data_IF_482488388027
#
_entry.id   IF_482488388027
#
_cell.length_a   1.000
_cell.length_b   1.000
_cell.length_c   1.000
_cell.angle_alpha   90.00
_cell.angle_beta   90.00
_cell.angle_gamma   90.00
#
_symmetry.space_group_name_H-M   'P 1'
#
loop_
_entity.id
_entity.type
_entity.pdbx_description
1 polymer ?
#
# COMPACT_ATOMS: atom_id res chain seq x y z
N UNK A 1 -9.07 -18.87 2.00
CA UNK A 1 -9.41 -18.43 0.94
C UNK A 1 -7.77 -17.34 0.07
N UNK A 2 -7.97 -17.81 -1.55
CA UNK A 2 -7.21 -17.19 -1.32
C UNK A 2 -7.67 -15.42 -2.41
N UNK A 3 -6.62 -14.58 -1.33
CA UNK A 3 -7.21 -13.55 -1.32
C UNK A 3 -6.71 -12.76 -2.97
N UNK A 4 -7.69 -12.38 -3.54
CA UNK A 4 -7.25 -11.74 -4.49
C UNK A 4 -6.58 -10.66 -4.31
N UNK A 5 -6.11 -9.93 -4.95
CA UNK A 5 -5.10 -8.26 -4.88
C UNK A 5 -6.33 -7.83 -5.80
N UNK A 6 -6.98 -6.74 -5.29
CA UNK A 6 -8.03 -5.66 -5.57
C UNK A 6 -7.20 -5.17 -7.11
N UNK A 7 -7.88 -4.93 -7.89
CA UNK A 7 -7.32 -4.16 -9.09
C UNK A 7 -8.21 -2.74 -9.09
N UNK A 8 -7.55 -1.92 -9.85
CA UNK A 8 -8.00 -0.31 -10.08
C UNK A 8 -9.47 -0.29 -10.36
N UNK A 9 -10.60 -1.45 -10.79
CA UNK A 9 -11.71 -1.61 -10.81
C UNK A 9 -12.86 -1.90 -10.20
N UNK A 10 -12.24 -2.16 -9.14
CA UNK A 10 -12.72 -2.69 -7.93
C UNK A 10 -12.65 -1.56 -7.17
N UNK A 11 -11.91 -0.84 -7.02
CA UNK A 11 -12.19 0.67 -6.21
C UNK A 11 -13.45 1.09 -6.06
N UNK A 12 -14.02 1.57 -5.07
CA UNK A 12 -15.73 2.26 -4.91
C UNK A 12 -15.44 3.28 -4.98
N UNK A 13 -15.99 3.48 -6.26
CA UNK A 13 -15.95 5.05 -7.05
C UNK A 13 -16.91 5.58 -6.75
N UNK A 14 -17.79 5.72 -6.08
CA UNK A 14 -18.76 6.66 -5.48
C UNK A 14 -18.46 6.92 -4.06
N UNK A 15 -17.57 5.86 -3.02
CA UNK A 15 -17.09 6.58 -2.15
C UNK A 15 -16.19 6.95 -2.40
N UNK A 16 -15.08 6.80 -3.06
CA UNK A 16 -14.20 8.21 -3.52
C UNK A 16 -14.73 9.55 -3.97
N UNK A 17 -15.76 9.40 -4.31
CA UNK A 17 -16.48 10.59 -5.45
C UNK A 17 -17.32 11.61 -4.32
N UNK A 18 -17.49 10.73 -3.36
CA UNK A 18 -18.31 11.44 -1.67
C UNK A 18 -17.16 12.31 -1.15
N UNK A 19 -15.62 11.52 -0.99
CA UNK A 19 -14.55 12.26 -0.07
C UNK A 19 -14.47 13.20 -1.09
N UNK A 20 -14.94 13.64 -2.85
CA UNK A 20 -13.57 14.40 -3.23
C UNK A 20 -12.40 14.02 -4.11
N UNK A 21 -12.50 12.93 -4.02
CA UNK A 21 -11.25 12.10 -4.27
C UNK A 21 -11.22 11.62 -5.63
N UNK A 22 -12.54 11.67 -6.57
CA UNK A 22 -12.99 11.20 -7.87
C UNK A 22 -13.46 12.54 -8.64
N UNK A 23 -12.93 13.11 -9.63
CA UNK A 23 -13.92 14.20 -10.55
C UNK A 23 -13.40 13.64 -11.73
N UNK A 24 -14.33 13.82 -12.44
CA UNK A 24 -13.84 13.54 -14.35
C UNK A 24 -13.05 12.89 -14.57
N UNK A 25 -14.12 11.70 -13.71
CA UNK A 25 -13.22 10.63 -14.63
C UNK A 25 -11.61 9.63 -13.55
N UNK A 26 -11.52 10.73 -13.07
CA UNK A 26 -9.79 10.58 -12.51
C UNK A 26 -9.98 10.39 -11.32
N UNK A 27 -9.22 9.72 -10.34
CA UNK A 27 -8.92 9.51 -9.03
C UNK A 27 -7.90 10.51 -8.49
N UNK A 28 -7.80 11.21 -7.67
CA UNK A 28 -7.21 12.47 -7.18
C UNK A 28 -6.51 11.97 -6.09
N UNK A 29 -5.84 10.74 -6.29
CA UNK A 29 -4.60 10.57 -4.78
C UNK A 29 -3.74 10.11 -5.79
N UNK A 30 -2.45 10.10 -5.31
CA UNK A 30 -0.81 9.70 -5.00
C UNK A 30 -1.02 7.84 -6.06
N UNK A 31 -0.01 8.00 -7.15
CA UNK A 31 -0.37 6.48 -7.13
C UNK A 31 0.19 5.38 -6.28
N UNK A 32 0.82 5.67 -5.56
CA UNK A 32 1.30 4.74 -4.60
C UNK A 32 0.58 4.58 -3.19
N UNK A 33 -0.72 5.42 -2.95
CA UNK A 33 -1.86 5.75 -1.89
C UNK A 33 -2.93 4.74 -2.57
N UNK A 34 -3.13 4.90 -4.30
CA UNK A 34 -3.91 3.82 -4.65
C UNK A 34 -3.17 2.23 -4.74
N UNK A 35 -1.83 2.44 -4.89
CA UNK A 35 -1.28 0.66 -4.93
C UNK A 35 -1.19 0.27 -3.31
N UNK A 36 -1.39 1.29 -2.56
CA UNK A 36 -1.68 1.05 -0.86
C UNK A 36 -3.03 0.00 -0.64
N UNK A 37 -3.85 1.16 -0.84
CA UNK A 37 -5.99 0.61 -1.14
C UNK A 37 -5.85 -0.90 -1.48
N UNK A 38 -5.43 -0.97 -2.77
CA UNK A 38 -5.45 -2.51 -3.88
C UNK A 38 -4.47 -3.47 -3.39
N UNK A 39 -3.24 -3.17 -2.50
CA UNK A 39 -2.88 -4.05 -1.41
C UNK A 39 -3.49 -4.57 0.13
N UNK A 40 -4.48 -3.59 0.62
CA UNK A 40 -5.27 -3.60 1.66
C UNK A 40 -4.62 -2.86 2.79
N UNK A 41 -3.14 -2.37 2.52
CA UNK A 41 -2.68 -0.91 3.09
C UNK A 41 -3.29 0.05 3.19
N UNK A 42 -3.34 1.21 4.40
CA UNK A 42 -3.62 2.70 4.41
C UNK A 42 -2.94 3.43 3.63
N UNK A 43 -3.74 4.36 3.50
CA UNK A 43 -3.20 5.50 2.13
C UNK A 43 -2.30 6.31 3.26
N UNK A 44 -0.59 7.28 2.70
CA UNK A 44 -0.92 8.64 3.51
C UNK A 44 -1.55 9.29 3.93
N UNK A 45 -1.47 10.11 4.84
CA UNK A 45 -2.70 10.95 5.61
C UNK A 45 -2.58 12.05 4.02
N UNK A 46 -4.03 12.04 4.10
CA UNK A 46 -4.83 12.98 3.10
C UNK A 46 -5.59 13.80 3.36
N UNK A 47 -5.61 14.99 2.72
CA UNK A 47 -6.25 16.25 3.49
C UNK A 47 -7.29 16.41 2.35
N UNK A 48 -8.35 16.24 2.89
CA UNK A 48 -10.18 16.28 2.48
C UNK A 48 -10.41 17.45 2.79
N UNK A 49 -11.28 18.14 1.90
CA UNK A 49 -11.91 19.60 1.83
C UNK A 49 -13.40 19.90 1.35
N UNK A 50 -13.88 20.30 2.26
CA UNK A 50 -15.50 20.27 2.01
C UNK A 50 -16.34 18.90 1.57
N UNK A 51 -16.04 18.29 2.74
CA UNK A 51 -16.59 16.65 3.11
C UNK A 51 -18.07 16.70 3.57
N UNK A 52 -19.16 16.59 2.58
CA UNK A 52 -20.90 16.70 3.17
C UNK A 52 -21.04 14.90 3.37
N UNK A 53 -21.67 15.18 4.43
CA UNK A 53 -22.12 13.43 4.53
C UNK A 53 -23.28 14.07 5.80
N UNK A 54 -24.63 13.46 5.57
CA UNK A 54 -25.74 13.36 6.13
C UNK A 54 -25.88 14.75 6.69
N UNK A 55 -25.87 15.73 6.12
CA UNK A 55 -26.12 17.13 6.00
C UNK A 55 -25.15 17.88 6.98
N UNK A 56 -23.94 17.18 7.42
CA UNK A 56 -22.94 18.00 7.96
C UNK A 56 -21.76 18.33 6.84
N UNK A 57 -21.33 19.58 7.13
CA UNK A 57 -20.44 19.74 5.96
C UNK A 57 -18.91 19.94 7.00
N UNK A 58 -17.91 19.56 6.37
CA UNK A 58 -16.78 19.44 7.34
C UNK A 58 -15.88 20.43 6.19
N UNK A 59 -15.29 21.30 6.73
CA UNK A 59 -14.76 22.48 5.81
C UNK A 59 -13.01 21.62 5.59
N UNK A 60 -12.64 20.86 6.39
CA UNK A 60 -11.32 20.29 6.19
C UNK A 60 -11.64 19.13 7.03
N UNK A 61 -10.79 17.92 6.97
CA UNK A 61 -10.36 17.00 7.79
C UNK A 61 -9.07 15.95 7.42
N UNK A 62 -7.93 15.40 8.35
CA UNK A 62 -7.48 14.76 7.82
C UNK A 62 -7.98 13.30 7.91
N UNK A 63 -7.57 12.82 7.22
CA UNK A 63 -7.56 11.09 7.38
C UNK A 63 -6.79 10.31 6.37
N UNK A 64 -7.02 8.96 7.09
CA UNK A 64 -6.13 7.75 6.35
C UNK A 64 -7.45 7.25 5.74
N UNK A 65 -7.26 6.41 4.59
CA UNK A 65 -7.93 5.34 3.60
C UNK A 65 -7.40 3.66 3.98
N UNK A 66 -8.65 3.08 3.71
CA UNK A 66 -8.20 1.18 3.63
C UNK A 66 -9.59 0.74 2.97
N UNK A 67 -9.33 -0.40 2.29
CA UNK A 67 -10.23 -0.90 1.57
C UNK A 67 -10.00 -2.43 2.90
N UNK A 68 -11.71 -2.66 2.52
CA UNK A 68 -12.27 -3.90 3.46
C UNK A 68 -13.14 -4.61 2.58
N UNK A 69 -13.73 -5.89 2.33
CA UNK A 69 -14.60 -6.28 1.67
C UNK A 69 -16.00 -6.10 2.67
N UNK A 70 -17.22 -5.44 1.98
CA UNK A 70 -18.48 -5.75 2.91
C UNK A 70 -19.08 -7.35 2.95
N UNK A 71 -20.08 -7.65 3.18
CA UNK A 71 -21.09 -9.30 3.27
C UNK A 71 -21.31 -9.93 1.84
N UNK A 72 -21.09 -8.56 1.08
CA UNK A 72 -21.24 -8.85 -0.27
C UNK A 72 -20.04 -9.31 -1.39
N UNK A 73 -18.80 -9.28 -0.35
CA UNK A 73 -17.48 -9.20 -1.26
C UNK A 73 -16.79 -8.30 -2.08
N UNK A 74 -18.10 -6.83 -2.42
CA UNK A 74 -17.60 -5.94 -2.80
C UNK A 74 -16.38 -5.17 -2.02
N UNK A 75 -15.46 -4.31 -2.82
CA UNK A 75 -14.58 -3.71 -2.06
C UNK A 75 -15.51 -2.13 -0.98
N UNK A 76 -15.29 -2.22 0.19
CA UNK A 76 -15.58 -0.23 1.27
C UNK A 76 -14.36 0.25 1.12
N UNK A 77 -15.07 1.60 0.80
CA UNK A 77 -13.97 2.48 1.52
C UNK A 77 -13.57 2.68 2.97
N UNK A 78 -13.14 2.63 3.75
CA UNK A 78 -13.24 2.65 5.05
C UNK A 78 -12.20 4.34 5.51
N UNK A 79 -12.93 5.12 5.95
CA UNK A 79 -12.04 6.35 6.38
C UNK A 79 -11.63 6.60 7.80
N UNK A 80 -10.31 6.75 8.00
CA UNK A 80 -9.68 6.72 9.19
C UNK A 80 -9.45 8.36 9.68
N UNK A 81 -10.29 8.73 10.56
CA UNK A 81 -10.07 10.11 10.68
C UNK A 81 -8.90 10.21 12.05
N UNK A 82 -7.95 11.52 12.05
CA UNK A 82 -7.46 12.24 13.07
C UNK A 82 -7.97 11.69 14.95
N UNK A 83 -7.91 10.74 15.05
CA UNK A 83 -9.01 10.70 16.33
C UNK A 83 -8.74 11.36 17.69
N UNK A 84 -9.32 12.39 18.65
CA UNK A 84 -8.76 13.04 19.81
C UNK A 84 -8.68 12.16 20.38
N UNK A 85 -8.85 10.75 20.51
CA UNK A 85 -8.38 9.61 21.80
C UNK A 85 -8.59 8.23 21.12
N UNK A 86 -7.48 7.46 21.31
CA UNK A 86 -7.26 5.81 21.08
C UNK A 86 -8.30 4.94 21.65
N UNK A 87 -8.73 4.15 20.84
CA UNK A 87 -9.28 3.19 21.84
C UNK A 87 -8.86 1.69 21.60
N UNK A 88 -8.32 1.08 22.57
CA UNK A 88 -7.30 -0.17 22.58
C UNK A 88 -8.42 -1.18 21.95
N UNK A 89 -8.19 -1.92 21.38
CA UNK A 89 -8.88 -3.20 21.17
C UNK A 89 -8.66 -4.30 22.09
N UNK A 90 -10.02 -4.71 22.56
CA UNK A 90 -9.83 -5.74 23.38
C UNK A 90 -8.89 -6.98 23.70
N UNK A 91 -8.34 -7.07 22.80
CA UNK A 91 -6.46 -8.36 22.52
C UNK A 91 -5.80 -7.81 23.25
N UNK A 92 -5.56 -6.53 23.67
CA UNK A 92 -4.65 -5.91 23.99
C UNK A 92 -4.83 -5.79 25.94
N UNK A 93 -4.25 -5.16 26.82
CA UNK A 93 -3.91 -5.07 27.92
C UNK A 93 -3.97 -3.30 27.89
N UNK A 94 -4.07 -2.47 29.06
CA UNK A 94 -3.92 -1.40 28.71
C UNK A 94 -2.10 -0.50 28.72
N UNK A 95 -1.61 -1.82 29.42
CA UNK A 95 0.00 -1.54 29.25
C UNK A 95 0.82 -1.65 28.16
N UNK A 96 -0.31 -2.89 27.68
CA UNK A 96 0.08 -3.01 26.24
C UNK A 96 0.33 -2.14 25.18
N UNK A 97 -0.57 -1.64 25.35
CA UNK A 97 -1.68 -0.15 24.57
C UNK A 97 -0.52 1.20 25.33
N UNK A 98 -0.51 1.35 25.98
CA UNK A 98 0.79 2.34 26.60
C UNK A 98 2.29 2.13 25.44
N UNK A 99 2.45 0.80 26.06
CA UNK A 99 3.73 0.10 25.07
C UNK A 99 3.88 0.72 23.83
N UNK A 100 2.86 1.05 22.89
CA UNK A 100 2.33 0.82 21.65
C UNK A 100 2.03 2.68 21.35
N UNK A 101 1.64 2.93 21.85
CA UNK A 101 1.28 4.66 22.23
C UNK A 101 3.04 5.38 22.03
N UNK A 102 3.42 4.92 22.96
CA UNK A 102 4.45 5.45 23.67
C UNK A 102 6.09 5.01 22.35
N UNK A 103 5.88 3.74 21.57
CA UNK A 103 6.70 3.66 20.91
C UNK A 103 7.81 2.21 21.55
N UNK A 104 7.52 1.78 22.98
CA UNK A 104 8.31 1.55 23.61
C UNK A 104 8.41 -0.19 22.50
N UNK A 105 7.08 -0.33 22.46
CA UNK A 105 6.73 -1.71 21.08
C UNK A 105 6.70 -1.00 19.78
N UNK A 106 7.21 -1.31 18.67
CA UNK A 106 6.55 -0.96 17.54
C UNK A 106 4.89 -1.95 17.17
N UNK A 107 5.04 -3.01 17.19
CA UNK A 107 3.79 -3.89 17.52
C UNK A 107 3.80 -4.82 18.17
N UNK A 108 2.89 -5.36 18.89
CA UNK A 108 2.23 -6.92 19.03
C UNK A 108 1.89 -7.68 18.47
N UNK A 109 2.18 -9.33 18.94
CA UNK A 109 2.05 -10.42 18.20
C UNK A 109 0.83 -11.05 19.29
N UNK A 110 -0.70 -11.06 18.56
CA UNK A 110 -1.29 -11.84 19.35
C UNK A 110 -2.24 -13.03 18.66
N UNK A 111 -2.14 -13.48 19.56
CA UNK A 111 -2.94 -15.38 18.75
C UNK A 111 -4.40 -15.27 19.35
N UNK A 112 -5.47 -15.76 18.78
CA UNK A 112 -6.85 -15.92 18.34
C UNK A 112 -7.38 -17.43 17.95
N UNK A 113 -8.40 -17.95 18.47
CA UNK A 113 -9.21 -18.71 17.70
C UNK A 113 -10.33 -18.27 17.08
N UNK A 114 -10.53 -18.58 15.65
CA UNK A 114 -11.73 -17.90 14.54
C UNK A 114 -11.93 -19.33 13.95
N UNK A 115 -13.36 -19.20 13.93
CA UNK A 115 -14.00 -20.80 13.13
C UNK A 115 -12.68 -21.87 13.11
N UNK A 116 -12.71 -22.46 14.32
CA UNK A 116 -11.68 -23.11 14.76
C UNK A 116 -10.36 -23.30 14.24
N UNK A 117 -9.74 -22.16 13.68
CA UNK A 117 -8.22 -21.83 12.98
C UNK A 117 -7.62 -20.44 13.94
N UNK A 118 -6.37 -21.16 14.49
CA UNK A 118 -5.48 -20.49 15.22
C UNK A 118 -4.98 -19.20 14.19
N UNK A 119 -5.13 -17.41 14.65
CA UNK A 119 -4.86 -16.39 13.95
C UNK A 119 -4.03 -15.96 14.57
N UNK A 120 -2.69 -15.48 14.19
CA UNK A 120 -2.09 -14.41 14.60
C UNK A 120 -2.00 -13.34 14.35
N UNK A 121 -2.25 -12.58 15.36
CA UNK A 121 -3.00 -10.57 14.63
C UNK A 121 -2.06 -10.07 15.53
N UNK A 122 -0.94 -8.81 14.34
CA UNK A 122 -0.21 -7.89 14.54
C UNK A 122 -1.41 -6.83 14.71
N UNK A 123 -0.92 -6.44 15.92
CA UNK A 123 -1.49 -4.93 16.40
C UNK A 123 -0.73 -3.62 16.60
N UNK A 124 -0.68 -2.64 15.90
CA UNK A 124 0.48 -1.46 15.45
C UNK A 124 -0.83 -0.54 16.31
N UNK A 125 0.10 0.52 16.69
CA UNK A 125 -0.72 2.27 16.88
C UNK A 125 0.09 2.85 15.25
N UNK A 126 -1.13 4.05 14.88
CA UNK A 126 -0.94 4.68 13.60
C UNK A 126 -0.53 6.32 14.91
N UNK A 127 0.58 6.47 14.87
CA UNK A 127 0.39 7.68 15.32
C UNK A 127 -0.19 8.97 14.07
N UNK A 128 -0.43 9.05 13.25
CA UNK A 128 -1.09 9.99 12.49
C UNK A 128 -2.56 9.82 12.60
N UNK A 129 -3.15 9.11 12.88
CA UNK A 129 -4.46 9.22 12.89
C UNK A 129 -5.32 8.61 14.67
N UNK A 130 -3.89 8.51 15.28
CA UNK A 130 -4.37 7.77 16.98
C UNK A 130 -4.86 7.01 16.55
N UNK A 131 -4.76 5.81 16.09
CA UNK A 131 -5.45 4.58 16.05
C UNK A 131 -4.61 3.29 16.17
N UNK A 132 -5.75 2.41 16.84
CA UNK A 132 -5.11 0.87 16.90
C UNK A 132 -5.18 0.20 15.25
N UNK A 133 -4.11 -0.70 15.21
CA UNK A 133 -4.45 -1.15 14.30
C UNK A 133 -4.19 -2.91 13.72
N UNK A 134 -5.41 -3.45 13.90
CA UNK A 134 -5.16 -4.90 13.92
C UNK A 134 -5.37 -5.63 12.89
N UNK A 135 -3.89 -6.33 12.26
CA UNK A 135 -3.70 -7.10 10.84
C UNK A 135 -3.55 -8.34 10.97
N UNK A 136 -4.29 -9.43 10.82
CA UNK A 136 -3.75 -10.54 10.16
C UNK A 136 -2.74 -11.10 9.64
N UNK A 137 -1.49 -11.50 10.46
CA UNK A 137 -0.09 -11.51 10.00
C UNK A 137 -0.02 -12.31 8.75
N UNK A 138 -1.12 -13.35 8.23
CA UNK A 138 -1.48 -14.20 7.24
C UNK A 138 -1.40 -12.92 5.69
N UNK A 139 -1.84 -12.39 5.49
CA UNK A 139 -1.74 -10.84 5.11
C UNK A 139 -1.01 -9.96 4.46
N UNK A 140 0.14 -10.50 5.44
CA UNK A 140 1.62 -9.60 4.99
C UNK A 140 2.19 -10.04 4.05
N UNK A 141 2.93 -9.26 3.22
CA UNK A 141 3.09 -9.68 1.73
C UNK A 141 4.96 -9.44 2.51
N UNK A 142 5.47 -10.70 2.03
CA UNK A 142 6.72 -11.08 2.64
C UNK A 142 7.96 -10.72 1.52
N UNK A 143 8.94 -10.00 1.27
CA UNK A 143 10.06 -9.87 0.45
C UNK A 143 10.47 -10.72 0.54
N UNK A 144 11.22 -11.02 -0.80
CA UNK A 144 12.10 -12.09 -0.87
C UNK A 144 13.61 -11.42 -1.14
N UNK A 145 13.83 -10.54 -1.10
CA UNK A 145 14.79 -9.60 -1.39
C UNK A 145 14.89 -8.15 -1.29
N UNK A 146 15.75 -7.51 -0.12
CA UNK A 146 15.57 -6.45 0.37
C UNK A 146 17.00 -5.97 -0.22
N UNK A 147 16.74 -4.41 -1.06
CA UNK A 147 18.11 -4.31 -1.72
C UNK A 147 18.97 -5.49 -2.51
N UNK A 148 18.46 -6.47 -2.79
CA UNK A 148 19.13 -7.30 -3.85
C UNK A 148 19.64 -8.44 -3.05
N UNK A 149 19.75 -8.03 -1.64
CA UNK A 149 19.82 -9.32 -0.64
C UNK A 149 18.68 -10.13 -0.30
N UNK A 150 19.32 -11.32 -0.51
CA UNK A 150 18.27 -12.15 -0.34
C UNK A 150 17.67 -12.45 1.41
N UNK A 151 16.18 -12.95 2.01
CA UNK A 151 16.01 -13.10 3.18
C UNK A 151 16.09 -14.50 3.33
N UNK A 152 16.60 -14.41 4.16
CA UNK A 152 17.24 -16.34 4.88
C UNK A 152 15.67 -16.70 4.89
N UNK A 153 15.40 -17.80 5.22
CA UNK A 153 13.79 -18.40 5.44
C UNK A 153 13.64 -18.00 7.18
N UNK A 154 14.17 -17.92 7.84
CA UNK A 154 14.56 -17.55 9.73
C UNK A 154 14.00 -16.00 8.85
N UNK A 155 14.90 -14.99 8.52
CA UNK A 155 14.50 -13.73 8.37
C UNK A 155 12.43 -13.44 8.03
N UNK A 156 12.45 -14.45 6.44
CA UNK A 156 11.16 -14.32 6.46
C UNK A 156 9.81 -14.70 7.04
N UNK A 157 10.20 -15.61 7.69
CA UNK A 157 9.44 -16.18 9.37
C UNK A 157 9.56 -14.74 10.34
N UNK A 158 10.11 -14.18 10.80
CA UNK A 158 10.30 -12.89 11.76
C UNK A 158 9.66 -11.71 11.06
N UNK A 159 9.68 -11.94 9.71
CA UNK A 159 8.80 -10.67 9.36
C UNK A 159 7.60 -10.74 9.31
N UNK A 160 6.91 -12.07 8.65
CA UNK A 160 5.78 -12.59 8.58
C UNK A 160 5.16 -12.75 10.41
N UNK A 161 6.31 -12.57 11.14
CA UNK A 161 5.53 -12.66 12.44
C UNK A 161 5.57 -11.13 12.97
N UNK A 162 5.84 -9.89 12.00
CA UNK A 162 5.55 -8.75 12.61
C UNK A 162 7.03 -7.64 12.69
N UNK A 163 8.18 -9.08 12.91
CA UNK A 163 9.63 -8.88 13.73
C UNK A 163 10.35 -7.84 12.58
N UNK A 164 11.30 -6.88 13.50
CA UNK A 164 12.13 -6.31 13.00
C UNK A 164 13.46 -7.13 12.06
N UNK A 165 13.83 -7.12 10.96
CA UNK A 165 15.26 -7.78 10.45
C UNK A 165 16.28 -6.20 10.11
N UNK A 166 17.39 -7.07 10.75
CA UNK A 166 18.40 -6.56 10.13
C UNK A 166 19.09 -7.59 8.86
N UNK A 167 19.60 -6.40 7.79
CA UNK A 167 20.55 -6.85 6.65
C UNK A 167 21.57 -7.07 7.11
N UNK A 168 23.22 -7.22 6.49
CA UNK A 168 24.00 -7.17 6.58
C UNK A 168 24.76 -6.10 5.88
N UNK A 169 23.89 -5.48 4.88
CA UNK A 169 24.50 -3.58 5.06
C UNK A 169 23.51 -2.66 5.77
N UNK A 170 23.42 -3.22 6.97
CA UNK A 170 23.13 -2.11 7.78
C UNK A 170 21.46 -1.99 7.52
N UNK A 171 20.88 -2.12 6.58
CA UNK A 171 19.40 -1.93 6.19
C UNK A 171 18.40 -2.80 7.56
N UNK A 172 17.85 -1.92 8.04
CA UNK A 172 16.83 -2.40 9.17
C UNK A 172 15.54 -2.21 8.92
N UNK A 173 14.24 -3.08 8.76
CA UNK A 173 12.70 -3.13 8.64
C UNK A 173 12.12 -3.70 9.11
N UNK A 174 10.50 -3.73 8.74
CA UNK A 174 9.45 -4.27 9.50
C UNK A 174 8.40 -4.27 8.71
N UNK A 175 7.42 -4.99 8.77
CA UNK A 175 6.22 -4.78 8.17
C UNK A 175 5.06 -4.10 9.22
N UNK A 176 4.48 -3.35 8.49
CA UNK A 176 3.77 -1.98 8.91
C UNK A 176 2.26 -1.91 8.32
N UNK A 177 1.25 -2.40 8.96
CA UNK A 177 -0.12 -1.84 8.29
C UNK A 177 -0.45 -0.30 8.53
N UNK A 178 0.20 0.16 8.94
CA UNK A 178 0.05 1.47 9.31
C UNK A 178 0.63 2.37 8.47
N UNK A 179 1.16 2.15 7.19
CA UNK A 179 1.90 2.87 6.25
C UNK A 179 1.74 2.28 4.88
N UNK A 180 1.47 3.26 4.04
CA UNK A 180 1.32 2.94 1.97
C UNK A 180 2.11 1.57 1.95
N UNK A 181 3.17 1.97 1.68
CA UNK A 181 4.45 0.84 1.36
C UNK A 181 4.26 -0.60 1.91
N UNK A 182 3.45 -0.91 3.19
CA UNK A 182 3.33 -2.33 3.80
C UNK A 182 4.84 -2.19 5.03
N UNK A 183 5.62 -1.35 5.24
CA UNK A 183 6.85 -1.13 5.73
C UNK A 183 7.51 -0.05 6.37
N UNK A 184 8.01 -0.17 7.82
CA UNK A 184 8.72 0.39 8.37
C UNK A 184 9.99 0.38 7.41
N UNK A 185 11.06 1.57 7.93
CA UNK A 185 12.48 1.15 7.69
C UNK A 185 13.80 2.37 8.29
N UNK A 186 15.10 1.69 8.48
CA UNK A 186 16.14 3.14 8.80
C UNK A 186 16.14 3.55 7.83
N UNK A 187 15.80 3.22 6.87
CA UNK A 187 16.40 3.75 4.99
C UNK A 187 15.17 4.25 4.45
N UNK A 188 15.11 5.55 3.96
CA UNK A 188 14.20 6.51 3.16
C UNK A 188 13.88 5.68 1.82
N UNK A 189 14.50 4.61 1.16
CA UNK A 189 14.25 4.11 0.29
C UNK A 189 14.71 2.71 -0.21
N UNK A 190 13.80 2.06 -0.30
CA UNK A 190 14.21 0.26 -0.51
C UNK A 190 13.81 -0.67 -1.85
N UNK A 191 14.91 -1.01 -2.50
CA UNK A 191 14.33 -1.62 -3.68
C UNK A 191 14.50 -2.91 -3.15
N UNK A 192 12.71 -3.57 -3.58
CA UNK A 192 12.11 -4.94 -2.29
C UNK A 192 11.88 -6.10 -3.76
N UNK A 193 11.72 -7.19 -3.49
CA UNK A 193 11.41 -8.10 -4.54
C UNK A 193 9.97 -9.08 -4.43
N UNK A 194 9.27 -9.14 -4.67
CA UNK A 194 7.98 -10.11 -4.17
C UNK A 194 7.69 -11.32 -4.84
N UNK A 195 7.22 -12.29 -4.64
CA UNK A 195 6.59 -13.38 -5.56
C UNK A 195 5.14 -12.89 -5.89
N UNK A 196 4.95 -13.00 -7.46
CA UNK A 196 3.82 -12.67 -7.43
C UNK A 196 3.77 -13.17 -9.19
N UNK A 197 2.65 -13.90 -9.43
CA UNK A 197 2.13 -14.63 -10.84
C UNK A 197 2.40 -15.22 -10.83
N UNK A 198 3.74 -17.08 -10.15
CA UNK A 198 4.65 -17.31 -10.43
C UNK A 198 6.49 -16.55 -11.21
N UNK A 199 6.19 -15.17 -10.65
CA UNK A 199 7.45 -14.67 -11.10
C UNK A 199 8.01 -14.04 -9.72
N UNK A 200 9.42 -13.50 -9.92
CA UNK A 200 9.83 -12.31 -9.01
C UNK A 200 9.51 -11.02 -9.98
N UNK A 201 8.78 -10.02 -8.49
CA UNK A 201 8.44 -8.67 -9.14
C UNK A 201 9.22 -7.36 -8.27
N UNK A 202 9.57 -6.63 -8.35
CA UNK A 202 10.94 -5.97 -7.97
C UNK A 202 10.21 -4.58 -7.74
N UNK A 203 10.00 -4.05 -6.59
CA UNK A 203 9.11 -2.76 -6.13
C UNK A 203 10.29 -1.77 -5.82
N UNK A 204 10.34 -0.61 -6.44
CA UNK A 204 11.12 0.70 -5.50
C UNK A 204 10.38 1.24 -4.65
N UNK A 205 10.36 1.20 -3.52
CA UNK A 205 9.32 1.84 -2.29
C UNK A 205 10.35 2.98 -1.91
N UNK A 206 9.38 4.29 -2.01
CA UNK A 206 10.12 5.52 -1.49
C UNK A 206 9.51 6.33 -0.41
N UNK A 207 10.14 7.37 0.60
CA UNK A 207 9.16 7.91 1.17
C UNK A 207 8.64 7.30 2.55
N UNK A 208 9.43 5.80 2.91
CA UNK A 208 9.06 5.09 3.92
C UNK A 208 9.34 5.64 5.03
N UNK A 209 8.45 4.96 6.05
CA UNK A 209 8.12 5.83 7.49
C UNK A 209 9.24 5.26 8.28
N UNK A 210 9.92 6.24 9.14
CA UNK A 210 10.73 5.32 10.14
C UNK A 210 10.25 4.32 11.28
N UNK A 211 10.95 3.46 10.96
CA UNK A 211 11.39 2.43 12.52
C UNK A 211 10.78 2.88 13.63
N UNK A 212 9.97 2.14 14.66
CA UNK A 212 9.48 2.55 16.27
C UNK A 212 10.67 2.36 16.73
N UNK A 213 11.13 2.91 17.92
CA UNK A 213 11.52 2.72 18.97
C UNK A 213 11.34 3.50 20.39
N UNK A 214 11.68 3.28 21.29
CA UNK A 214 11.63 4.20 22.91
C UNK A 214 11.08 5.32 23.10
N UNK A 215 11.38 6.58 22.24
CA UNK A 215 11.30 7.60 22.20
C UNK A 215 10.29 8.13 21.03
N UNK A 216 9.57 6.99 20.01
CA UNK A 216 8.59 7.49 18.99
C UNK A 216 9.80 6.97 18.05
N UNK A 217 9.33 7.69 16.36
CA UNK A 217 10.28 7.68 15.50
C UNK A 217 11.96 7.86 15.56
N UNK A 218 12.51 6.48 15.21
CA UNK A 218 13.73 6.60 15.18
C UNK A 218 14.52 7.03 13.75
N UNK A 219 15.44 7.56 13.63
CA UNK A 219 16.32 8.59 12.88
C UNK A 219 16.06 8.15 11.63
N UNK A 220 15.92 7.96 10.11
CA UNK A 220 16.25 7.02 8.68
C UNK A 220 17.35 8.36 8.57
N UNK A 221 18.00 7.58 7.89
CA UNK A 221 18.98 7.72 6.60
C UNK A 221 18.78 7.89 4.99
N UNK A 222 19.34 8.49 4.39
CA UNK A 222 19.03 8.49 2.94
C UNK A 222 20.46 7.88 2.39
N UNK A 223 20.69 6.96 3.15
CA UNK A 223 21.74 5.91 2.52
C UNK A 223 21.23 5.14 1.71
N UNK A 224 21.92 5.30 0.31
CA UNK A 224 21.51 4.75 -1.10
C UNK A 224 22.70 4.10 -1.45
N UNK A 225 23.15 2.44 -0.53
CA UNK A 225 24.36 1.78 -0.65
C UNK A 225 24.44 1.07 -1.83
N UNK A 226 25.66 0.67 -2.28
CA UNK A 226 26.16 -0.48 -3.24
C UNK A 226 25.12 -1.07 -3.33
N UNK A 227 24.28 -1.64 -2.89
CA UNK A 227 23.83 -3.21 -2.95
C UNK A 227 21.95 -2.49 -3.08
N UNK A 228 21.83 -0.88 -2.65
CA UNK A 228 20.47 -0.55 -3.14
C UNK A 228 20.97 -0.05 -4.78
N UNK A 229 21.37 0.58 -5.00
CA UNK A 229 22.00 0.78 -6.46
C UNK A 229 22.05 -0.23 -7.19
N UNK A 230 22.80 -1.34 -6.80
CA UNK A 230 22.61 -2.79 -7.77
C UNK A 230 21.39 -3.67 -8.10
N UNK A 231 20.62 -3.41 -6.86
CA UNK A 231 19.09 -4.04 -6.88
C UNK A 231 18.07 -3.02 -7.56
N UNK A 232 18.57 -1.80 -7.54
CA UNK A 232 17.79 -0.46 -8.59
C UNK A 232 18.23 -0.58 -10.11
N UNK A 233 19.43 -1.11 -10.00
CA UNK A 233 19.75 -1.30 -11.67
C UNK A 233 19.04 -2.70 -12.36
N UNK A 234 19.25 -3.54 -11.32
CA UNK A 234 18.49 -5.66 -11.74
C UNK A 234 17.19 -5.30 -11.78
N UNK A 235 16.69 -4.01 -11.00
CA UNK A 235 14.97 -4.15 -11.55
C UNK A 235 14.33 -3.79 -12.73
N UNK A 236 15.72 -2.25 -12.67
CA UNK A 236 15.31 -1.72 -14.16
C UNK A 236 15.48 -2.75 -15.65
N UNK A 237 16.51 -3.54 -14.90
CA UNK A 237 16.76 -4.45 -16.48
C UNK A 237 15.58 -5.51 -16.76
N UNK A 238 15.09 -5.75 -15.89
CA UNK A 238 13.79 -7.03 -15.73
C UNK A 238 12.84 -6.22 -16.29
N UNK A 239 12.52 -5.03 -16.02
CA UNK A 239 11.10 -4.12 -16.77
C UNK A 239 11.60 -3.91 -18.02
N UNK A 240 12.58 -4.28 -18.59
CA UNK A 240 13.06 -3.73 -19.95
C UNK A 240 13.05 -5.29 -20.93
N UNK A 241 13.43 -6.49 -20.02
CA UNK A 241 13.10 -7.74 -20.77
C UNK A 241 11.50 -8.04 -20.71
N UNK A 242 10.25 -7.48 -20.39
CA UNK A 242 9.25 -7.31 -20.55
C UNK A 242 8.94 -7.11 -21.79
N UNK A 243 9.48 -7.34 -22.98
CA UNK A 243 8.79 -7.05 -24.14
C UNK A 243 8.18 -8.12 -24.84
N UNK A 244 6.88 -8.25 -24.71
CA UNK A 244 5.51 -8.63 -25.76
C UNK A 244 6.21 -10.08 -26.32
N UNK A 245 5.33 -11.20 -26.40
CA UNK A 245 5.36 -12.18 -27.16
C UNK A 245 3.31 -11.38 -27.49
N UNK A 246 3.57 -11.73 -28.60
CA UNK A 246 1.89 -11.40 -29.57
C UNK A 246 0.89 -10.29 -29.10
N UNK A 247 1.17 -9.15 -28.98
CA UNK A 247 0.04 -8.46 -30.08
C UNK A 247 0.13 -7.95 -31.64
N UNK A 248 -0.45 -9.51 -32.09
CA UNK A 248 -0.96 -9.30 -33.79
C UNK A 248 -2.62 -8.46 -33.27
N UNK A 249 -2.24 -7.35 -34.41
CA UNK A 249 -3.02 -6.25 -34.28
C UNK A 249 -4.62 -6.62 -34.92
N UNK A 250 -5.25 -6.07 -34.26
CA UNK A 250 -6.70 -6.25 -34.68
C UNK A 250 -7.66 -4.98 -34.50
N UNK A 251 -7.42 -4.03 -35.18
CA UNK A 251 -7.59 -2.77 -35.11
C UNK A 251 -9.52 -3.35 -35.52
N UNK A 252 -10.46 -2.82 -34.76
CA UNK A 252 -11.84 -2.55 -34.88
C UNK A 252 -12.18 -1.50 -35.74
N UNK A 253 -11.72 -1.58 -36.92
CA UNK A 253 -12.48 0.04 -37.61
C UNK A 253 -14.05 -0.15 -37.57
N UNK A 254 -14.76 0.59 -37.11
CA UNK A 254 -15.90 1.03 -37.87
C UNK A 254 -16.11 1.95 -38.72
N UNK A 255 -16.76 1.40 -40.20
CA UNK A 255 -17.08 1.82 -41.29
C UNK A 255 -18.53 2.51 -40.97
N UNK A 256 -18.27 3.92 -40.99
CA UNK A 256 -19.49 4.24 -41.66
C UNK A 256 -19.79 5.49 -42.57
N UNK A 257 -19.68 5.58 -44.10
CA UNK A 257 -19.45 5.99 -44.69
C UNK A 257 -20.75 6.92 -44.52
N UNK A 258 -20.80 8.50 -44.89
CA UNK A 258 -21.96 9.08 -45.85
C UNK A 258 -21.30 11.03 -46.50
N UNK A 259 -21.30 10.55 -47.74
CA UNK A 259 -21.33 11.62 -48.84
C UNK A 259 -21.60 13.29 -48.16
N UNK A 260 -20.37 14.08 -49.05
CA UNK A 260 -20.65 15.05 -49.90
C UNK A 260 -19.63 16.20 -49.92
N UNK A 261 -19.25 16.45 -51.40
CA UNK A 261 -19.12 18.14 -50.99
C UNK A 261 -17.59 18.70 -52.20
N UNK A 262 -17.69 18.41 -53.50
CA UNK A 262 -17.26 19.18 -54.72
C UNK A 262 -15.80 19.94 -54.41
N UNK A 263 -14.39 19.99 -54.60
CA UNK A 263 -13.23 20.74 -54.46
C UNK A 263 -12.61 20.75 -56.11
N UNK A 264 -13.23 21.35 -57.16
CA UNK A 264 -12.49 21.33 -58.27
C UNK A 264 -11.43 22.01 -58.47
N UNK A 265 -10.68 21.99 -59.93
CA UNK A 265 -9.22 22.30 -59.94
C UNK A 265 -8.00 22.70 -59.27
N UNK A 266 -6.81 22.71 -59.58
CA UNK A 266 -6.40 22.28 -61.47
C UNK A 266 -5.10 22.49 -61.61
N UNK A 267 -4.28 21.95 -62.36
CA UNK A 267 -2.81 22.26 -63.36
C UNK A 267 -2.04 21.27 -62.49
N UNK A 268 -1.24 20.34 -63.37
CA UNK A 268 -0.03 20.23 -64.61
C UNK A 268 0.43 19.15 -64.59
N UNK A 269 0.91 18.44 -65.33
CA UNK A 269 1.50 18.92 -66.91
C UNK A 269 0.72 17.88 -67.65
#
# INVERSE_FOLDING_TARGET
MQYSNLNVRDLPVEDLRELGLFKDGEINLPKNDIDALLSGMRTSLIKLNNVIHSGVEVQEMNVKLSLAKNSDGKAELLVHPVYKQSIAPKIISSTEADDLITGLKANLIKETVENGQNKKLMVEYDWDTREFIVTDTSRLRVPEMVNGIPLTPYQKERYANGRQIEMPDGTTFQASSATPDGIRSNRLALVVSLLMDGGISYLLLTGLKAMVGDRGLLPQKDERNENYHKALQAAAAQKSTVKNPEETTSAISNNNEYSRGYGRSGVSR
#
